data_IF_856444444790
#
_entry.id   IF_856444444790
#
_cell.length_a   1.000
_cell.length_b   1.000
_cell.length_c   1.000
_cell.angle_alpha   90.00
_cell.angle_beta   90.00
_cell.angle_gamma   90.00
#
_symmetry.space_group_name_H-M   'P 1'
#
loop_
_entity.id
_entity.type
_entity.pdbx_description
1 polymer ?
#
# COMPACT_ATOMS: atom_id res chain seq x y z
N UNK A 1 15.10 -45.75 -0.97
CA UNK A 1 15.83 -44.91 -1.30
C UNK A 1 16.55 -44.97 0.42
N UNK A 2 17.40 -44.57 0.43
CA UNK A 2 18.54 -44.53 1.77
C UNK A 2 17.79 -43.64 2.85
N UNK A 3 17.27 -43.85 4.07
CA UNK A 3 16.87 -42.63 5.31
C UNK A 3 18.02 -42.12 5.51
N UNK A 4 18.03 -40.61 5.10
CA UNK A 4 19.07 -39.97 5.38
C UNK A 4 19.17 -39.48 6.63
N UNK A 5 20.55 -38.88 7.37
CA UNK A 5 20.32 -38.73 8.52
C UNK A 5 19.86 -37.87 9.63
N UNK A 6 19.10 -36.91 8.52
CA UNK A 6 17.81 -35.99 8.50
C UNK A 6 16.71 -36.48 8.35
N UNK A 7 16.40 -37.17 7.66
CA UNK A 7 14.86 -37.92 7.63
C UNK A 7 15.13 -39.28 8.92
N UNK A 8 16.27 -39.50 9.50
CA UNK A 8 15.85 -40.52 10.67
C UNK A 8 15.84 -39.47 11.94
N UNK A 9 16.62 -38.57 11.66
CA UNK A 9 16.71 -37.33 13.15
C UNK A 9 15.28 -36.87 12.91
N UNK A 10 14.76 -36.27 12.05
CA UNK A 10 12.95 -36.12 12.08
C UNK A 10 12.38 -37.19 12.80
N UNK A 11 12.25 -38.44 11.77
CA UNK A 11 11.49 -39.45 12.44
C UNK A 11 11.38 -39.77 13.82
N UNK A 12 12.62 -39.96 14.48
CA UNK A 12 12.86 -40.42 16.08
C UNK A 12 12.26 -38.87 17.05
N UNK A 13 12.58 -37.82 16.42
CA UNK A 13 11.91 -36.45 17.29
C UNK A 13 10.42 -36.37 17.30
N UNK A 14 9.91 -37.28 16.00
CA UNK A 14 8.50 -37.47 16.20
C UNK A 14 8.33 -36.58 15.00
N UNK A 15 8.76 -36.36 14.13
CA UNK A 15 7.71 -35.93 12.61
C UNK A 15 8.89 -36.61 11.01
N UNK A 16 7.49 -36.78 10.61
CA UNK A 16 7.34 -38.04 8.84
C UNK A 16 7.56 -36.78 8.27
N UNK A 17 8.76 -36.87 7.32
CA UNK A 17 8.40 -35.85 6.01
C UNK A 17 8.48 -37.13 4.77
N UNK A 18 7.13 -37.38 4.57
CA UNK A 18 6.89 -38.14 3.35
C UNK A 18 7.94 -37.74 1.88
N UNK A 19 8.33 -39.07 1.03
CA UNK A 19 9.38 -39.00 0.28
C UNK A 19 8.29 -39.59 -0.59
N UNK A 20 7.59 -40.48 -0.92
CA UNK A 20 7.07 -41.49 -2.21
C UNK A 20 5.80 -41.13 -2.42
N UNK A 21 5.06 -39.73 -1.36
CA UNK A 21 3.36 -39.32 -1.87
C UNK A 21 3.61 -37.85 -2.01
N UNK A 22 3.23 -37.78 -3.10
CA UNK A 22 3.19 -36.38 -4.12
C UNK A 22 2.11 -35.62 -3.30
N UNK A 23 1.13 -35.80 -2.60
CA UNK A 23 0.10 -34.95 -2.03
C UNK A 23 0.06 -35.33 -0.48
N UNK A 24 0.73 -36.32 -0.01
CA UNK A 24 0.86 -36.49 1.37
C UNK A 24 1.62 -35.14 2.50
N UNK A 25 0.77 -34.60 3.34
CA UNK A 25 1.83 -33.38 3.84
C UNK A 25 2.59 -33.76 5.24
N UNK A 26 3.52 -33.17 5.42
CA UNK A 26 4.69 -33.77 6.58
C UNK A 26 3.30 -33.78 8.25
N UNK A 27 3.48 -35.24 8.70
CA UNK A 27 3.25 -35.41 9.83
C UNK A 27 3.95 -35.46 11.16
N UNK A 28 3.50 -34.83 12.03
CA UNK A 28 3.87 -34.48 13.35
C UNK A 28 3.39 -35.63 14.12
N UNK A 29 3.78 -36.67 14.72
CA UNK A 29 3.77 -37.82 15.99
C UNK A 29 3.42 -37.36 16.99
N UNK A 30 3.84 -36.04 17.01
CA UNK A 30 3.50 -35.32 18.71
C UNK A 30 3.67 -34.13 18.01
N UNK A 31 3.33 -33.16 19.43
CA UNK A 31 3.54 -31.68 19.24
C UNK A 31 4.38 -30.84 18.99
N UNK A 32 4.40 -30.29 18.28
CA UNK A 32 5.79 -29.38 17.74
C UNK A 32 6.59 -28.40 18.60
N UNK A 33 5.78 -28.52 19.58
CA UNK A 33 7.12 -28.20 20.94
C UNK A 33 7.90 -28.97 21.71
N UNK A 34 7.22 -30.38 21.06
CA UNK A 34 7.91 -31.53 21.84
C UNK A 34 9.10 -31.92 20.65
N UNK A 35 8.47 -32.07 19.87
CA UNK A 35 9.49 -32.52 18.41
C UNK A 35 11.12 -31.68 18.51
N UNK A 36 10.64 -30.10 19.09
CA UNK A 36 11.59 -29.02 18.24
C UNK A 36 12.62 -29.73 19.94
N UNK A 37 11.73 -29.91 21.16
CA UNK A 37 12.40 -30.07 22.48
C UNK A 37 13.50 -31.42 22.27
N UNK A 38 13.18 -32.24 21.71
CA UNK A 38 13.43 -33.58 21.24
C UNK A 38 14.78 -33.86 20.39
N UNK A 39 14.19 -33.13 19.06
CA UNK A 39 15.14 -32.91 18.27
C UNK A 39 16.52 -32.23 18.88
N UNK A 40 16.33 -30.77 19.61
CA UNK A 40 17.27 -30.05 19.98
C UNK A 40 18.58 -31.23 20.94
N UNK A 41 17.74 -31.62 22.12
CA UNK A 41 18.72 -32.34 23.19
C UNK A 41 19.21 -33.70 22.30
N UNK A 42 18.22 -34.14 21.25
CA UNK A 42 19.32 -35.44 20.36
C UNK A 42 20.00 -34.95 19.35
N UNK A 43 20.41 -33.23 19.31
CA UNK A 43 21.45 -32.89 18.49
C UNK A 43 22.70 -32.98 19.43
N UNK A 44 22.67 -32.03 20.63
CA UNK A 44 22.94 -31.73 21.81
C UNK A 44 23.78 -32.93 22.22
N UNK A 45 23.00 -33.92 22.70
CA UNK A 45 23.74 -35.30 23.26
C UNK A 45 24.75 -36.19 22.56
N UNK A 46 24.65 -35.60 21.22
CA UNK A 46 25.21 -36.71 20.11
C UNK A 46 26.62 -36.25 20.69
N UNK A 47 27.70 -37.74 20.99
CA UNK A 47 29.11 -37.35 20.78
C UNK A 47 29.91 -36.61 19.88
N UNK A 48 29.38 -36.78 19.04
CA UNK A 48 30.19 -35.37 17.65
C UNK A 48 29.72 -34.20 18.04
N UNK A 49 28.89 -33.49 18.42
CA UNK A 49 28.39 -32.40 18.52
C UNK A 49 30.20 -31.63 19.08
N UNK A 50 29.87 -30.12 18.05
CA UNK A 50 28.83 -29.62 17.12
C UNK A 50 28.94 -29.89 16.07
N UNK A 51 30.34 -31.20 15.78
CA UNK A 51 30.42 -31.43 14.27
C UNK A 51 29.30 -32.33 13.60
N UNK A 52 28.54 -33.35 14.39
CA UNK A 52 27.25 -33.53 13.54
C UNK A 52 26.39 -32.30 12.79
N UNK A 53 26.35 -31.23 13.90
CA UNK A 53 25.64 -29.97 12.42
C UNK A 53 25.81 -30.16 11.31
N UNK A 54 27.28 -29.82 10.94
CA UNK A 54 27.83 -30.28 9.37
C UNK A 54 27.03 -31.77 8.67
N UNK A 55 26.80 -32.67 9.36
CA UNK A 55 26.54 -33.83 8.66
C UNK A 55 24.76 -33.70 8.76
N UNK A 56 24.24 -33.45 9.43
CA UNK A 56 23.20 -33.04 9.55
C UNK A 56 22.42 -32.01 8.43
N UNK A 57 23.41 -30.76 8.30
CA UNK A 57 23.20 -30.33 7.05
C UNK A 57 23.38 -30.10 5.67
N UNK A 58 24.48 -31.45 5.57
CA UNK A 58 25.01 -31.92 4.58
C UNK A 58 23.56 -32.94 3.87
N UNK A 59 23.31 -33.83 4.99
CA UNK A 59 22.28 -34.49 4.79
C UNK A 59 20.48 -33.98 4.39
N UNK A 60 20.50 -33.03 5.16
CA UNK A 60 19.26 -32.18 4.71
C UNK A 60 19.53 -31.63 3.54
N UNK A 61 20.46 -30.47 3.02
CA UNK A 61 20.39 -30.48 1.89
C UNK A 61 20.62 -31.56 0.49
N UNK A 62 20.73 -32.87 1.31
CA UNK A 62 20.69 -33.85 0.12
C UNK A 62 19.19 -34.00 -0.18
N UNK A 63 18.58 -34.04 0.72
CA UNK A 63 17.04 -34.58 1.08
C UNK A 63 16.39 -33.80 0.53
N UNK A 64 16.84 -32.22 0.26
CA UNK A 64 16.13 -31.57 0.21
C UNK A 64 16.28 -30.77 -1.43
N UNK A 65 16.76 -31.33 -2.17
CA UNK A 65 17.42 -31.22 -3.69
C UNK A 65 15.97 -31.40 -4.06
N UNK A 66 15.47 -32.62 -3.64
CA UNK A 66 14.17 -32.63 -4.66
C UNK A 66 13.30 -31.49 -4.12
N UNK A 67 12.79 -31.02 -5.50
CA UNK A 67 11.17 -30.39 -5.37
C UNK A 67 10.35 -30.11 -4.64
N UNK A 68 9.40 -31.59 -4.91
CA UNK A 68 8.57 -32.14 -4.18
C UNK A 68 8.75 -32.35 -2.64
N UNK A 69 9.70 -32.71 -2.06
CA UNK A 69 10.35 -32.51 -1.12
C UNK A 69 10.28 -31.45 -0.37
N UNK A 70 10.91 -30.41 -1.06
CA UNK A 70 11.50 -29.58 -0.59
C UNK A 70 10.21 -28.45 -0.71
N UNK A 71 8.88 -28.63 -1.33
CA UNK A 71 8.10 -27.72 -0.99
C UNK A 71 6.88 -28.36 0.35
N UNK A 72 7.30 -29.81 0.34
CA UNK A 72 6.39 -30.40 1.25
C UNK A 72 7.32 -29.95 2.59
N UNK A 73 8.26 -29.39 2.77
CA UNK A 73 9.23 -29.19 3.71
C UNK A 73 8.39 -27.69 4.60
N UNK A 74 8.47 -26.95 3.33
CA UNK A 74 8.16 -25.53 3.63
C UNK A 74 6.52 -25.28 3.93
N UNK A 75 5.51 -26.61 3.17
CA UNK A 75 3.51 -26.13 3.23
C UNK A 75 3.52 -27.21 4.93
N UNK A 76 2.30 -27.04 5.14
CA UNK A 76 1.87 -26.35 6.37
C UNK A 76 1.66 -28.19 6.72
N UNK A 77 2.01 -28.49 8.20
CA UNK A 77 2.16 -29.56 8.16
C UNK A 77 0.76 -30.44 9.17
N UNK A 78 0.54 -31.45 9.25
CA UNK A 78 -0.68 -31.97 9.98
C UNK A 78 0.13 -33.11 11.41
N UNK A 79 -0.92 -33.00 12.15
CA UNK A 79 -0.92 -34.03 13.23
C UNK A 79 -1.28 -35.40 13.27
N UNK A 80 -0.25 -36.21 13.49
CA UNK A 80 -0.85 -37.42 13.59
C UNK A 80 -2.38 -37.93 14.53
N UNK A 81 -3.56 -38.90 14.19
CA UNK A 81 -4.42 -38.93 14.84
C UNK A 81 -4.41 -39.53 15.96
N UNK A 82 -3.08 -40.56 16.34
CA UNK A 82 -2.94 -41.01 17.79
C UNK A 82 -1.80 -39.76 18.50
N UNK A 83 -1.45 -39.07 18.12
CA UNK A 83 -1.18 -37.51 18.71
C UNK A 83 -1.71 -37.16 19.96
N UNK A 84 -1.56 -37.21 21.28
CA UNK A 84 -2.07 -36.47 22.56
C UNK A 84 -2.41 -35.29 22.04
N UNK A 85 -3.36 -34.56 21.68
CA UNK A 85 -4.12 -33.22 21.36
C UNK A 85 -4.28 -32.47 22.71
N UNK A 86 -3.24 -31.43 22.62
CA UNK A 86 -3.61 -29.75 23.84
C UNK A 86 -4.49 -29.28 22.84
N UNK A 87 -4.54 -28.80 21.68
CA UNK A 87 -4.92 -27.66 20.95
C UNK A 87 -6.31 -28.26 19.84
N UNK A 88 -7.37 -27.66 19.75
CA UNK A 88 -8.14 -27.51 18.63
C UNK A 88 -7.92 -27.59 17.28
N UNK A 89 -6.66 -27.01 16.62
CA UNK A 89 -5.98 -27.10 15.55
C UNK A 89 -5.86 -28.22 15.04
N UNK A 90 -6.08 -28.28 13.74
CA UNK A 90 -5.90 -29.50 13.17
C UNK A 90 -5.20 -28.80 11.81
N UNK A 91 -4.38 -27.94 11.81
CA UNK A 91 -3.39 -27.14 11.23
C UNK A 91 -1.72 -26.76 11.67
N UNK A 92 -1.07 -26.90 11.75
CA UNK A 92 0.63 -26.45 12.47
C UNK A 92 1.24 -25.95 10.87
N UNK A 93 2.28 -25.34 12.11
CA UNK A 93 3.87 -25.17 11.37
C UNK A 93 4.35 -26.00 10.13
N UNK A 94 5.09 -25.25 9.17
CA UNK A 94 5.35 -26.00 8.52
C UNK A 94 6.78 -26.91 9.46
N UNK A 95 7.31 -27.96 8.55
CA UNK A 95 8.70 -28.37 9.14
C UNK A 95 9.66 -27.21 9.52
N UNK A 96 9.83 -26.68 8.36
CA UNK A 96 11.02 -25.54 7.83
C UNK A 96 10.36 -24.37 9.11
N UNK A 97 9.17 -24.01 9.24
CA UNK A 97 9.03 -23.13 11.02
C UNK A 97 9.62 -23.52 11.93
N UNK A 98 8.99 -24.78 12.34
CA UNK A 98 9.17 -25.39 13.43
C UNK A 98 10.55 -25.70 13.51
N UNK A 99 11.01 -25.94 12.63
CA UNK A 99 12.81 -25.94 12.99
C UNK A 99 13.80 -24.42 13.14
N UNK A 100 13.64 -23.50 12.56
CA UNK A 100 14.00 -22.23 12.63
C UNK A 100 13.48 -22.05 13.92
N UNK A 101 12.72 -22.59 14.55
CA UNK A 101 12.32 -22.06 16.09
C UNK A 101 13.42 -22.90 17.26
N UNK A 102 14.54 -23.76 16.23
CA UNK A 102 15.61 -24.60 17.13
C UNK A 102 16.70 -23.45 16.79
N UNK A 103 17.48 -23.08 18.14
CA UNK A 103 18.18 -21.97 18.43
C UNK A 103 19.38 -22.05 17.36
N UNK A 104 19.77 -23.59 17.64
CA UNK A 104 21.16 -23.71 16.97
C UNK A 104 21.44 -24.54 15.45
N UNK A 105 19.88 -24.39 14.93
CA UNK A 105 19.51 -24.34 13.32
C UNK A 105 19.32 -23.40 12.79
N UNK A 106 18.74 -22.28 13.58
CA UNK A 106 18.23 -21.13 12.94
C UNK A 106 18.88 -20.60 12.02
N UNK A 107 20.11 -20.21 12.30
CA UNK A 107 21.06 -19.31 11.70
C UNK A 107 21.41 -19.96 9.74
N UNK A 108 21.96 -21.24 10.17
CA UNK A 108 22.14 -22.43 8.84
C UNK A 108 21.10 -22.34 8.53
N UNK A 109 20.12 -22.57 8.63
CA UNK A 109 18.43 -22.96 8.20
C UNK A 109 18.29 -21.63 7.44
N UNK A 110 18.24 -20.72 7.69
CA UNK A 110 18.37 -19.16 6.99
C UNK A 110 18.64 -19.25 6.11
N UNK A 111 20.76 -19.11 6.38
CA UNK A 111 21.10 -19.26 5.35
C UNK A 111 20.69 -20.12 4.19
N UNK A 112 20.71 -21.20 4.52
CA UNK A 112 19.96 -22.87 3.03
C UNK A 112 18.62 -21.80 2.65
N UNK A 113 17.84 -21.56 3.33
CA UNK A 113 16.42 -21.02 2.48
C UNK A 113 16.64 -19.69 1.64
N UNK A 114 17.74 -19.04 1.97
CA UNK A 114 17.41 -17.75 1.45
C UNK A 114 18.59 -18.09 0.15
N UNK A 115 19.39 -19.18 0.19
CA UNK A 115 20.34 -19.14 -0.76
C UNK A 115 19.05 -20.14 -2.34
N UNK A 116 18.64 -20.75 -1.16
CA UNK A 116 17.79 -21.35 -2.53
C UNK A 116 16.40 -20.36 -3.49
N UNK A 117 16.35 -19.29 -3.10
CA UNK A 117 15.33 -18.81 -3.32
C UNK A 117 15.40 -18.04 -5.12
N UNK A 118 16.90 -17.73 -5.54
CA UNK A 118 17.07 -17.49 -6.77
C UNK A 118 16.81 -18.39 -7.81
N UNK A 119 16.49 -19.90 -7.10
CA UNK A 119 16.18 -21.18 -8.05
C UNK A 119 14.69 -20.78 -8.78
N UNK A 120 13.78 -20.27 -7.86
CA UNK A 120 12.27 -19.85 -7.75
C UNK A 120 12.55 -19.28 -8.64
N UNK A 121 12.79 -17.93 -9.85
CA UNK A 121 12.65 -17.14 -10.11
C UNK A 121 11.58 -17.74 -11.52
N UNK A 122 11.69 -18.25 -12.52
CA UNK A 122 10.60 -18.51 -13.26
C UNK A 122 9.50 -19.16 -12.90
N UNK A 123 9.64 -19.73 -11.63
CA UNK A 123 8.38 -20.41 -10.78
C UNK A 123 7.66 -19.08 -10.76
N UNK A 124 8.42 -17.82 -9.92
CA UNK A 124 7.59 -16.70 -9.39
C UNK A 124 6.98 -15.86 -10.47
N UNK A 125 7.75 -15.33 -11.79
CA UNK A 125 7.09 -14.76 -13.13
C UNK A 125 5.93 -15.47 -13.54
N UNK A 126 5.57 -16.60 -12.94
CA UNK A 126 4.60 -17.41 -14.38
C UNK A 126 3.48 -17.62 -13.12
N UNK A 127 3.92 -18.17 -11.98
CA UNK A 127 2.95 -18.12 -10.85
C UNK A 127 2.20 -16.94 -10.13
N UNK A 128 1.34 -16.39 -9.97
CA UNK A 128 1.09 -15.36 -8.95
C UNK A 128 0.38 -15.49 -7.75
N UNK A 129 0.23 -16.96 -7.44
CA UNK A 129 -0.77 -17.66 -6.19
C UNK A 129 0.71 -17.63 -5.17
N UNK A 130 -0.17 -17.74 -3.78
CA UNK A 130 0.67 -17.38 -2.44
C UNK A 130 1.35 -18.67 -2.38
N UNK A 131 1.14 -20.04 -3.54
CA UNK A 131 1.48 -20.97 -3.04
C UNK A 131 3.19 -21.08 -3.97
N UNK A 132 3.68 -20.47 -4.62
CA UNK A 132 5.02 -19.98 -5.38
C UNK A 132 5.95 -20.40 -4.55
N UNK A 133 6.66 -21.32 -4.63
CA UNK A 133 7.52 -22.07 -3.45
C UNK A 133 8.88 -21.02 -3.29
N UNK A 134 9.25 -19.58 -3.65
CA UNK A 134 10.16 -18.47 -3.45
C UNK A 134 9.05 -17.64 -2.38
N UNK A 135 7.66 -17.30 -2.28
CA UNK A 135 6.56 -17.07 -1.43
C UNK A 135 6.59 -17.77 -0.16
N UNK A 136 6.76 -19.17 -0.58
CA UNK A 136 6.77 -20.00 0.98
C UNK A 136 7.76 -19.81 1.54
N UNK A 137 9.10 -19.93 1.07
CA UNK A 137 10.15 -19.97 1.54
C UNK A 137 10.33 -18.20 1.97
N UNK A 138 10.17 -17.37 1.84
CA UNK A 138 9.81 -15.95 2.52
C UNK A 138 9.08 -15.88 3.89
N UNK A 139 7.57 -16.70 3.59
CA UNK A 139 6.81 -17.15 4.86
C UNK A 139 7.26 -17.48 5.82
N UNK A 140 8.25 -18.65 5.56
CA UNK A 140 8.76 -19.28 6.76
C UNK A 140 9.54 -18.44 8.06
N UNK A 141 9.94 -16.88 7.04
CA UNK A 141 10.95 -16.03 7.82
C UNK A 141 10.04 -15.00 8.77
N UNK A 142 8.68 -14.81 8.29
CA UNK A 142 7.81 -13.76 8.69
C UNK A 142 7.25 -13.61 10.39
N UNK A 143 7.04 -13.21 10.92
CA UNK A 143 7.17 -13.03 12.17
C UNK A 143 7.60 -14.35 12.88
N UNK A 144 8.47 -14.20 12.93
CA UNK A 144 9.32 -15.25 13.92
C UNK A 144 9.05 -14.80 15.46
N UNK A 145 8.91 -15.57 16.10
CA UNK A 145 8.74 -15.58 18.03
C UNK A 145 10.21 -14.80 18.33
N UNK A 146 11.30 -15.48 17.95
CA UNK A 146 12.51 -15.45 18.50
C UNK A 146 14.07 -15.62 17.29
N UNK A 147 14.68 -14.54 17.16
CA UNK A 147 15.89 -14.42 16.19
C UNK A 147 17.22 -14.81 17.10
N UNK A 148 17.97 -15.17 16.72
CA UNK A 148 18.76 -15.47 17.53
C UNK A 148 20.00 -14.79 17.38
N UNK A 149 20.29 -14.68 15.87
CA UNK A 149 21.08 -12.80 15.10
C UNK A 149 20.58 -12.26 14.29
N UNK A 150 20.07 -11.11 15.04
CA UNK A 150 19.42 -10.07 14.04
C UNK A 150 19.86 -9.50 12.77
N UNK A 151 21.36 -9.27 13.22
CA UNK A 151 22.21 -8.69 12.51
C UNK A 151 22.81 -9.75 11.44
N UNK A 152 23.00 -10.77 11.93
CA UNK A 152 23.18 -12.07 10.58
C UNK A 152 22.24 -11.85 9.37
N UNK A 153 21.40 -12.56 9.88
CA UNK A 153 19.71 -12.28 8.92
C UNK A 153 19.95 -10.93 8.35
N UNK A 154 19.79 -9.92 8.70
CA UNK A 154 19.69 -8.61 8.48
C UNK A 154 20.76 -8.24 7.11
N UNK A 155 22.07 -9.26 7.37
CA UNK A 155 23.44 -9.13 6.58
C UNK A 155 23.02 -9.88 4.94
N UNK A 156 22.12 -11.36 5.81
CA UNK A 156 21.71 -11.95 4.76
C UNK A 156 20.84 -11.19 3.85
N UNK A 157 19.73 -11.38 4.40
CA UNK A 157 18.60 -10.41 3.32
C UNK A 157 19.43 -9.26 2.39
N UNK A 158 20.53 -8.27 3.07
CA UNK A 158 20.89 -7.52 2.03
C UNK A 158 21.86 -8.49 1.31
N UNK A 159 22.54 -9.29 1.04
CA UNK A 159 23.44 -9.71 0.60
C UNK A 159 22.25 -10.61 -0.69
N UNK A 160 21.33 -10.92 0.07
CA UNK A 160 20.67 -11.76 -1.64
C UNK A 160 20.17 -10.87 -1.92
N UNK A 161 19.49 -9.79 -1.58
CA UNK A 161 18.56 -8.80 -2.46
C UNK A 161 19.80 -8.05 -3.28
N UNK A 162 20.79 -7.79 -3.16
CA UNK A 162 21.82 -7.98 -4.11
C UNK A 162 22.68 -8.35 -5.31
N UNK A 163 22.07 -9.71 -5.08
CA UNK A 163 22.57 -11.16 -6.05
C UNK A 163 21.09 -11.15 -7.14
N UNK A 164 19.63 -10.95 -6.61
CA UNK A 164 18.74 -11.34 -7.14
C UNK A 164 18.01 -10.01 -8.14
N UNK A 165 17.14 -10.72 -9.30
CA UNK A 165 17.11 -9.80 -10.00
C UNK A 165 15.37 -9.59 -9.17
N UNK A 166 14.90 -7.80 -10.10
CA UNK A 166 13.91 -6.94 -9.45
C UNK A 166 12.88 -8.07 -9.10
N UNK A 167 12.03 -8.66 -9.73
CA UNK A 167 11.07 -9.76 -9.21
C UNK A 167 11.08 -10.23 -7.45
N UNK A 168 12.50 -11.26 -7.85
CA UNK A 168 12.80 -11.35 -6.35
C UNK A 168 12.92 -10.34 -5.18
N UNK A 169 13.58 -9.23 -5.48
CA UNK A 169 14.12 -8.34 -4.87
C UNK A 169 12.58 -7.77 -4.47
N UNK A 170 11.85 -7.48 -5.68
CA UNK A 170 10.21 -6.83 -4.67
C UNK A 170 9.71 -7.68 -3.91
N UNK A 171 9.52 -9.28 -3.72
CA UNK A 171 9.32 -10.09 -3.17
C UNK A 171 9.58 -10.06 -1.63
N UNK A 172 10.99 -9.51 -1.51
CA UNK A 172 11.83 -9.86 -0.22
C UNK A 172 11.79 -8.66 0.76
N UNK A 173 12.01 -7.20 -0.07
CA UNK A 173 11.57 -6.07 0.55
C UNK A 173 10.35 -5.75 0.54
N UNK A 174 9.09 -6.10 0.12
CA UNK A 174 7.87 -5.93 0.40
C UNK A 174 7.56 -7.09 1.73
N UNK A 175 8.18 -7.87 1.94
CA UNK A 175 8.13 -9.32 3.06
C UNK A 175 8.96 -8.39 4.44
N UNK A 176 10.34 -7.59 4.24
CA UNK A 176 10.82 -7.11 4.77
C UNK A 176 10.34 -6.64 6.68
N UNK A 177 9.42 -5.93 6.66
CA UNK A 177 8.57 -5.66 7.84
C UNK A 177 7.91 -6.57 8.66
N UNK A 178 7.92 -7.98 8.09
CA UNK A 178 7.33 -8.83 8.35
C UNK A 178 8.73 -9.78 9.33
N UNK A 179 9.71 -9.91 8.81
CA UNK A 179 10.52 -10.62 9.19
C UNK A 179 12.04 -9.83 9.97
N UNK A 180 12.13 -8.96 9.82
CA UNK A 180 12.89 -8.23 10.38
C UNK A 180 12.76 -7.34 11.77
N UNK A 181 13.81 -7.54 12.60
CA UNK A 181 13.53 -7.33 14.47
C UNK A 181 13.53 -6.12 14.34
N UNK A 182 12.80 -5.51 15.08
CA UNK A 182 12.99 -3.78 15.67
C UNK A 182 14.30 -3.33 16.29
N UNK A 183 15.26 -4.21 16.52
CA UNK A 183 16.39 -3.97 16.57
C UNK A 183 17.34 -3.54 15.28
N UNK A 184 16.96 -3.77 14.03
CA UNK A 184 17.65 -3.81 12.94
C UNK A 184 17.19 -2.63 11.78
N UNK A 185 15.81 -2.11 12.75
CA UNK A 185 15.00 -1.57 11.67
C UNK A 185 15.73 -0.12 11.21
N UNK A 186 16.53 0.91 11.86
CA UNK A 186 17.53 1.21 11.55
C UNK A 186 18.20 1.22 10.68
N UNK A 187 18.89 0.57 10.90
CA UNK A 187 19.79 -0.02 9.66
C UNK A 187 19.41 0.05 8.38
N UNK A 188 18.31 -1.11 8.42
CA UNK A 188 17.21 -1.43 7.06
C UNK A 188 17.00 -0.35 6.26
N UNK A 189 16.51 1.12 7.23
CA UNK A 189 15.72 1.96 6.54
C UNK A 189 17.00 2.72 6.26
N UNK A 190 18.29 2.90 6.68
CA UNK A 190 19.34 3.40 5.55
C UNK A 190 19.68 3.11 4.10
N UNK A 191 19.95 1.51 4.71
CA UNK A 191 20.09 0.55 3.18
C UNK A 191 19.19 0.76 1.92
N UNK A 192 17.59 1.19 2.52
CA UNK A 192 16.59 0.79 1.91
C UNK A 192 16.78 2.17 0.89
N UNK A 193 17.16 3.24 1.81
CA UNK A 193 17.41 4.51 1.59
C UNK A 193 18.47 4.52 0.34
N UNK A 194 19.10 4.04 0.60
CA UNK A 194 20.30 3.91 -0.81
C UNK A 194 20.21 3.20 -1.87
N UNK A 195 19.63 2.18 -1.31
CA UNK A 195 18.95 0.90 -2.71
C UNK A 195 18.18 1.79 -3.62
N UNK A 196 16.99 2.95 -2.61
CA UNK A 196 15.95 3.13 -3.91
C UNK A 196 16.91 4.32 -4.17
N UNK A 197 17.70 4.92 -3.86
CA UNK A 197 18.56 5.69 -4.49
C UNK A 197 19.51 5.51 -5.97
N UNK A 198 19.76 4.03 -6.00
CA UNK A 198 20.65 3.11 -7.09
C UNK A 198 19.34 2.89 -8.47
N UNK A 199 18.21 1.93 -7.80
CA UNK A 199 16.96 1.52 -8.49
C UNK A 199 15.66 2.15 -8.51
N UNK A 200 15.37 2.88 -9.50
CA UNK A 200 14.45 3.54 -9.57
C UNK A 200 13.45 2.83 -9.34
N UNK A 201 12.94 1.63 -9.94
CA UNK A 201 11.92 0.64 -9.88
C UNK A 201 11.52 -0.15 -8.76
N UNK A 202 12.52 -0.16 -8.00
CA UNK A 202 12.52 -0.71 -6.40
C UNK A 202 11.55 0.19 -5.43
N UNK A 203 11.44 1.77 -5.86
CA UNK A 203 10.62 2.90 -5.44
C UNK A 203 9.97 2.50 -5.05
N UNK A 204 8.23 1.92 -5.25
CA UNK A 204 7.44 1.29 -4.80
C UNK A 204 7.58 0.62 -3.68
N UNK A 205 7.80 -0.97 -3.54
CA UNK A 205 8.06 -1.65 -2.89
C UNK A 205 8.56 -1.03 -1.71
N UNK A 206 10.22 -0.24 -1.85
CA UNK A 206 10.62 0.34 -0.41
C UNK A 206 10.03 0.97 0.08
N UNK A 207 8.78 1.58 -0.54
CA UNK A 207 8.10 2.79 0.03
C UNK A 207 7.36 1.74 0.53
N UNK A 208 6.39 1.18 0.50
CA UNK A 208 5.98 0.11 1.06
C UNK A 208 6.25 -0.41 2.31
N UNK A 209 7.54 -1.10 2.02
CA UNK A 209 8.06 -1.70 2.87
C UNK A 209 8.64 -0.54 4.86
N UNK A 210 8.81 0.76 4.16
CA UNK A 210 9.34 1.47 4.74
C UNK A 210 8.30 2.07 5.76
N UNK A 211 7.00 2.07 5.23
CA UNK A 211 5.35 2.49 5.70
C UNK A 211 5.08 1.36 6.78
N UNK A 212 5.46 0.06 6.64
CA UNK A 212 5.16 -0.26 7.75
C UNK A 212 6.52 -0.92 8.61
N UNK A 213 7.50 -0.54 8.40
CA UNK A 213 9.07 -0.44 9.91
C UNK A 213 8.16 0.50 11.15
N UNK A 214 8.09 -0.03 11.81
CA UNK A 214 8.11 0.78 13.56
C UNK A 214 9.53 1.55 13.66
N UNK A 215 9.70 2.52 12.74
CA UNK A 215 10.60 3.58 12.53
C UNK A 215 10.89 4.80 13.56
N UNK A 216 12.18 5.10 14.05
CA UNK A 216 12.07 6.30 15.13
C UNK A 216 11.86 7.39 13.81
N UNK A 217 10.94 8.38 14.46
CA UNK A 217 10.52 9.61 13.46
C UNK A 217 11.93 10.08 12.63
N UNK A 218 12.94 10.01 13.45
CA UNK A 218 14.05 11.42 12.68
C UNK A 218 14.74 10.24 11.26
N UNK A 219 14.79 9.03 11.41
CA UNK A 219 15.36 8.22 10.36
C UNK A 219 14.30 8.55 9.55
N UNK A 220 13.32 8.53 9.35
CA UNK A 220 12.09 9.02 8.12
C UNK A 220 12.15 10.12 7.35
N UNK A 221 12.34 11.30 8.71
CA UNK A 221 12.72 12.40 7.99
C UNK A 221 13.38 12.61 7.01
N UNK A 222 14.61 12.04 6.94
CA UNK A 222 15.57 12.21 5.96
C UNK A 222 15.15 11.38 4.82
N UNK A 223 14.43 10.33 4.92
CA UNK A 223 14.08 9.55 3.27
C UNK A 223 12.55 10.34 3.12
N UNK A 224 12.45 11.33 4.03
CA UNK A 224 11.06 12.23 3.13
C UNK A 224 11.65 12.86 2.36
N UNK A 225 12.85 13.57 2.80
CA UNK A 225 12.85 14.78 1.76
C UNK A 225 13.59 14.12 0.34
N UNK A 226 13.91 13.04 0.65
CA UNK A 226 14.69 12.46 -0.63
C UNK A 226 13.44 11.92 -1.62
N UNK A 227 12.34 11.18 -0.89
CA UNK A 227 11.30 11.09 -1.37
C UNK A 227 10.37 12.33 -2.26
N UNK A 228 10.11 13.66 -1.32
CA UNK A 228 9.71 14.50 -1.72
C UNK A 228 10.33 15.16 -2.65
N UNK A 229 11.53 14.97 -2.72
CA UNK A 229 12.41 15.28 -4.25
C UNK A 229 12.12 14.63 -5.49
N UNK A 230 12.00 13.36 -5.41
CA UNK A 230 11.47 12.71 -6.46
C UNK A 230 10.01 12.52 -7.23
N UNK A 231 9.41 13.51 -6.30
CA UNK A 231 7.90 13.65 -6.43
C UNK A 231 7.63 14.32 -7.60
N UNK A 232 8.38 15.25 -8.63
CA UNK A 232 8.51 16.36 -9.82
C UNK A 232 8.83 15.07 -11.05
N UNK A 233 9.43 14.02 -10.62
CA UNK A 233 9.85 13.21 -11.79
C UNK A 233 9.33 11.59 -11.65
N UNK A 234 8.37 11.48 -10.49
CA UNK A 234 7.82 10.01 -10.27
C UNK A 234 6.98 9.60 -11.62
N UNK A 235 6.76 8.12 -11.58
CA UNK A 235 5.85 8.07 -12.92
C UNK A 235 4.08 8.34 -11.96
N UNK A 236 3.63 8.59 -13.51
CA UNK A 236 1.91 8.71 -12.75
C UNK A 236 1.40 7.53 -11.72
N UNK A 237 2.10 6.02 -12.35
CA UNK A 237 1.42 5.41 -11.42
C UNK A 237 2.18 4.63 -10.22
N UNK A 238 2.75 5.42 -9.97
CA UNK A 238 3.56 5.42 -8.77
C UNK A 238 3.01 6.71 -7.80
N UNK A 239 2.78 7.84 -8.03
CA UNK A 239 2.29 9.04 -7.32
C UNK A 239 1.43 8.79 -5.92
N UNK A 240 0.29 7.91 -6.27
CA UNK A 240 -0.41 7.18 -5.49
C UNK A 240 0.33 6.79 -4.29
N UNK A 241 1.32 5.70 -4.25
CA UNK A 241 2.35 4.92 -3.43
C UNK A 241 3.51 6.20 -2.45
N UNK A 242 3.72 6.85 -3.53
CA UNK A 242 4.50 7.73 -3.23
C UNK A 242 3.93 9.08 -1.68
N UNK A 243 2.38 9.34 -2.36
CA UNK A 243 1.22 9.87 -1.36
C UNK A 243 1.81 9.75 0.05
N UNK A 244 0.98 8.48 -0.46
CA UNK A 244 0.67 7.01 0.48
C UNK A 244 1.67 7.35 1.72
N UNK A 245 2.90 7.12 1.32
CA UNK A 245 3.86 7.31 2.02
C UNK A 245 4.24 8.43 2.92
N UNK A 246 4.15 9.44 1.98
CA UNK A 246 4.46 10.88 2.65
C UNK A 246 3.84 11.06 3.89
N UNK A 247 2.14 10.72 3.61
CA UNK A 247 1.33 11.43 4.63
C UNK A 247 0.75 10.60 5.74
N UNK A 248 1.27 8.91 5.51
CA UNK A 248 1.34 8.28 6.40
C UNK A 248 2.50 8.42 7.44
N UNK A 249 3.59 8.37 6.98
CA UNK A 249 4.84 8.43 7.92
C UNK A 249 5.70 10.36 8.61
N UNK A 250 4.50 11.51 8.19
CA UNK A 250 5.13 12.47 8.10
C UNK A 250 4.48 12.48 9.90
N UNK A 251 5.11 13.83 10.57
CA UNK A 251 5.20 14.31 11.71
C UNK A 251 4.42 15.48 12.06
N UNK A 252 3.93 15.54 13.18
CA UNK A 252 3.43 17.03 13.26
C UNK A 252 4.30 18.26 13.26
N UNK A 253 5.84 17.97 13.21
CA UNK A 253 6.56 19.00 13.14
C UNK A 253 7.27 19.62 11.33
N UNK A 254 7.12 18.84 10.65
CA UNK A 254 7.34 18.44 9.37
C UNK A 254 6.25 18.24 8.53
N UNK A 255 4.77 17.99 8.75
CA UNK A 255 3.76 18.13 8.10
C UNK A 255 3.29 19.78 7.20
N UNK A 256 3.82 20.62 7.43
CA UNK A 256 3.73 22.22 6.92
C UNK A 256 4.54 21.83 5.64
N UNK A 257 5.97 21.84 5.80
CA UNK A 257 6.81 21.47 4.52
C UNK A 257 5.95 20.22 3.58
N UNK A 258 5.82 19.45 4.00
CA UNK A 258 5.63 17.89 3.28
C UNK A 258 4.20 18.69 2.38
N UNK A 259 2.96 19.21 2.94
CA UNK A 259 2.24 19.58 2.25
C UNK A 259 2.60 20.97 1.48
N UNK A 260 3.32 21.44 1.99
CA UNK A 260 4.06 22.68 0.89
C UNK A 260 4.79 21.85 -0.55
N UNK A 261 5.37 20.99 -0.01
CA UNK A 261 6.48 20.19 -1.20
C UNK A 261 5.56 19.59 -2.25
N UNK A 262 4.51 18.80 -1.57
CA UNK A 262 3.21 17.83 -2.25
C UNK A 262 2.79 19.45 -3.59
N UNK A 263 2.06 20.82 -2.34
CA UNK A 263 1.47 21.87 -3.34
C UNK A 263 2.22 22.04 -4.28
N UNK A 264 3.67 21.99 -4.56
CA UNK A 264 4.97 22.72 -5.10
C UNK A 264 5.04 21.85 -6.24
N UNK A 265 5.49 20.60 -5.84
CA UNK A 265 5.58 19.82 -6.84
C UNK A 265 4.82 18.53 -7.25
N UNK A 266 3.74 18.06 -7.29
CA UNK A 266 2.64 17.92 -7.58
C UNK A 266 1.61 18.56 -8.64
N UNK A 267 2.46 18.36 -9.92
CA UNK A 267 1.66 19.05 -11.10
C UNK A 267 0.51 17.77 -11.18
N UNK A 268 -0.90 18.51 -10.65
CA UNK A 268 -1.90 17.84 -11.36
C UNK A 268 -2.21 18.23 -12.84
N UNK A 269 -1.81 19.20 -13.50
CA UNK A 269 -1.53 19.52 -14.96
C UNK A 269 -1.03 18.68 -16.00
N UNK A 270 -0.09 18.13 -15.47
CA UNK A 270 0.96 17.37 -16.57
C UNK A 270 -0.42 15.67 -16.33
N UNK A 271 -1.25 15.47 -15.42
CA UNK A 271 -2.21 14.50 -15.19
C UNK A 271 -3.44 14.39 -15.78
N UNK A 272 -3.73 15.71 -17.21
CA UNK A 272 -4.76 15.89 -17.70
C UNK A 272 -5.05 14.44 -18.60
N UNK A 273 -6.91 14.55 -18.45
CA UNK A 273 -7.54 13.42 -18.86
C UNK A 273 -6.98 13.41 -20.87
N UNK A 274 -6.42 12.12 -20.83
CA UNK A 274 -6.02 12.05 -22.20
C UNK A 274 -6.93 11.96 -23.32
N UNK A 275 -6.48 12.77 -24.44
CA UNK A 275 -7.85 12.89 -25.85
C UNK A 275 -7.93 11.62 -26.47
N UNK A 276 -7.32 10.49 -25.74
CA UNK A 276 -7.43 9.57 -27.07
C UNK A 276 -8.01 7.99 -26.17
N UNK A 277 -8.74 7.19 -26.78
CA UNK A 277 -9.50 5.95 -25.77
C UNK A 277 -8.14 4.75 -25.28
N UNK A 278 -7.35 4.74 -26.22
CA UNK A 278 -6.22 3.86 -25.90
C UNK A 278 -5.76 4.04 -24.30
N UNK A 279 -5.82 4.59 -23.43
CA UNK A 279 -5.29 5.56 -22.04
C UNK A 279 -6.17 5.01 -21.32
N UNK A 280 -7.27 4.18 -21.09
CA UNK A 280 -8.18 4.24 -19.60
C UNK A 280 -7.63 4.04 -18.65
N UNK A 281 -5.93 3.40 -18.73
CA UNK A 281 -5.30 3.22 -17.55
C UNK A 281 -4.92 4.48 -16.75
N UNK A 282 -4.47 5.73 -17.60
CA UNK A 282 -4.46 7.02 -16.69
C UNK A 282 -5.74 7.53 -15.61
N UNK A 283 -6.48 7.14 -16.06
CA UNK A 283 -8.08 7.05 -15.80
C UNK A 283 -8.06 6.68 -13.90
N UNK A 284 -7.54 5.56 -14.12
CA UNK A 284 -7.32 4.82 -12.75
C UNK A 284 -6.22 5.32 -11.32
N UNK A 285 -5.46 5.75 -11.84
CA UNK A 285 -3.92 6.79 -11.65
C UNK A 285 -4.31 7.60 -11.00
N UNK A 286 -5.45 8.63 -11.29
CA UNK A 286 -5.78 9.97 -11.16
C UNK A 286 -6.70 9.54 -9.41
N UNK A 287 -7.26 8.82 -10.13
CA UNK A 287 -8.58 8.39 -8.70
C UNK A 287 -7.66 8.07 -7.70
N UNK A 288 -6.82 7.15 -7.85
CA UNK A 288 -5.65 6.34 -6.42
C UNK A 288 -5.01 7.31 -6.12
N UNK A 289 -4.19 8.21 -6.78
CA UNK A 289 -3.66 9.58 -6.32
C UNK A 289 -4.82 10.08 -5.40
N UNK A 290 -5.81 10.84 -5.67
CA UNK A 290 -6.93 11.43 -4.65
C UNK A 290 -7.29 10.36 -3.67
N UNK A 291 -7.54 9.18 -4.02
CA UNK A 291 -7.69 8.40 -2.79
C UNK A 291 -6.35 7.90 -1.55
N UNK A 292 -5.73 8.11 -2.42
CA UNK A 292 -4.09 8.16 -1.61
C UNK A 292 -4.30 9.05 -0.63
N UNK A 293 -4.51 10.69 -0.94
CA UNK A 293 -4.45 11.86 -0.51
C UNK A 293 -5.93 11.79 0.75
N UNK A 294 -6.50 11.22 0.42
CA UNK A 294 -8.14 10.85 1.26
C UNK A 294 -7.51 10.28 2.14
N UNK A 295 -6.53 9.05 2.03
CA UNK A 295 -6.34 8.03 3.11
C UNK A 295 -5.37 8.67 4.13
N UNK A 296 -3.91 9.27 3.83
CA UNK A 296 -3.37 10.09 4.33
C UNK A 296 -3.87 11.41 5.20
N UNK A 297 -5.30 12.10 4.94
CA UNK A 297 -5.64 13.16 5.37
C UNK A 297 -7.29 11.97 6.96
N UNK A 298 -6.99 11.34 6.36
CA UNK A 298 -7.74 9.49 7.36
C UNK A 298 -7.48 9.72 8.64
N UNK A 299 -5.63 9.05 8.33
CA UNK A 299 -4.67 8.16 9.06
C UNK A 299 -4.87 9.07 10.18
N UNK A 300 -4.26 10.59 10.03
CA UNK A 300 -3.99 11.23 11.08
C UNK A 300 -4.61 12.77 11.00
N UNK A 301 -5.15 13.14 11.96
CA UNK A 301 -6.29 14.11 12.06
C UNK A 301 -5.58 15.43 11.80
N UNK A 302 -3.58 15.35 12.59
CA UNK A 302 -3.25 16.78 12.51
C UNK A 302 -3.33 16.95 10.62
N UNK A 303 -2.91 15.90 10.32
CA UNK A 303 -2.46 16.06 8.83
C UNK A 303 -3.79 16.82 8.34
N UNK A 304 -4.88 16.44 8.15
CA UNK A 304 -5.72 16.80 8.01
C UNK A 304 -6.54 18.35 8.56
N UNK A 305 -5.81 18.57 9.58
CA UNK A 305 -6.05 20.42 10.39
C UNK A 305 -5.37 20.86 9.70
N UNK A 306 -3.89 20.31 9.68
CA UNK A 306 -2.38 21.16 8.78
C UNK A 306 -3.06 21.52 7.82
N UNK A 307 -3.42 20.51 6.62
CA UNK A 307 -3.95 21.13 5.20
C UNK A 307 -4.68 22.16 4.88
N UNK A 308 -6.05 21.63 5.83
CA UNK A 308 -6.93 22.49 5.76
C UNK A 308 -6.43 24.16 6.21
N UNK A 309 -5.57 24.06 7.16
CA UNK A 309 -5.01 25.38 7.40
C UNK A 309 -4.29 25.98 6.89
N UNK A 310 -3.37 25.09 5.79
CA UNK A 310 -2.00 25.57 4.67
C UNK A 310 -3.70 26.01 3.13
N UNK A 311 -4.54 25.74 3.05
CA UNK A 311 -5.63 26.17 2.47
C UNK A 311 -6.15 27.64 2.50
N UNK A 312 -6.30 27.37 3.87
CA UNK A 312 -7.11 29.11 4.32
C UNK A 312 -6.04 29.90 4.72
N UNK A 313 -4.71 29.42 4.67
CA UNK A 313 -3.70 30.54 5.03
C UNK A 313 -3.54 31.61 2.91
N UNK A 314 -4.00 30.90 1.95
CA UNK A 314 -4.02 31.52 0.71
C UNK A 314 -4.86 32.26 0.83
N UNK A 315 -4.35 33.78 0.42
CA UNK A 315 -4.83 35.60 0.26
C UNK A 315 -4.80 35.70 -1.13
N UNK A 316 -3.94 35.19 -2.06
CA UNK A 316 -3.69 35.49 -3.74
C UNK A 316 -4.84 34.82 -4.37
N UNK A 317 -5.53 35.04 -5.49
CA UNK A 317 -6.04 34.12 -6.51
C UNK A 317 -5.11 33.43 -7.10
N UNK A 318 -3.50 33.81 -7.31
CA UNK A 318 -2.49 32.80 -7.83
C UNK A 318 -1.71 31.53 -7.49
N UNK A 319 -2.30 31.86 -5.74
CA UNK A 319 -1.78 31.36 -5.45
C UNK A 319 -2.35 29.38 -4.62
N UNK A 320 -4.09 29.57 -5.13
CA UNK A 320 -4.47 28.46 -5.66
C UNK A 320 -4.22 28.22 -6.77
N UNK A 321 -4.26 26.39 -6.82
CA UNK A 321 -3.82 25.18 -7.98
C UNK A 321 -4.94 24.48 -7.61
N UNK A 322 -4.94 23.60 -8.38
CA UNK A 322 -5.98 22.38 -8.70
C UNK A 322 -5.93 21.77 -7.81
N UNK A 323 -4.71 21.52 -6.94
CA UNK A 323 -4.84 20.25 -5.87
C UNK A 323 -5.26 20.84 -4.82
N UNK A 324 -5.81 22.44 -4.93
CA UNK A 324 -6.54 22.82 -3.25
C UNK A 324 -7.90 22.72 -3.99
N UNK A 325 -8.43 22.99 -5.14
CA UNK A 325 -9.73 22.82 -4.77
C UNK A 325 -10.21 21.26 -4.97
N UNK A 326 -9.56 20.19 -5.64
CA UNK A 326 -9.40 18.71 -5.31
C UNK A 326 -9.54 18.00 -3.52
N UNK A 327 -8.78 18.73 -3.16
CA UNK A 327 -8.50 18.10 -1.92
C UNK A 327 -9.41 19.02 -0.87
N UNK A 328 -9.86 20.06 -1.10
CA UNK A 328 -11.22 20.75 -0.64
C UNK A 328 -12.38 20.10 -1.02
N UNK A 329 -12.53 19.04 -2.08
CA UNK A 329 -13.36 18.51 -2.21
C UNK A 329 -13.82 17.14 -1.79
N UNK A 330 -12.22 16.61 -1.80
CA UNK A 330 -12.11 15.51 -0.52
C UNK A 330 -12.36 15.51 1.21
N UNK A 331 -12.07 16.81 1.28
CA UNK A 331 -12.42 17.35 2.46
C UNK A 331 -14.10 17.52 2.97
N UNK A 332 -15.00 17.99 1.72
CA UNK A 332 -16.22 18.31 1.86
C UNK A 332 -16.77 16.94 1.60
N UNK A 333 -16.12 15.36 1.07
CA UNK A 333 -16.74 14.61 0.94
C UNK A 333 -16.70 13.70 2.34
N UNK A 334 -15.94 14.01 3.21
CA UNK A 334 -15.43 13.38 4.23
C UNK A 334 -16.99 14.31 5.24
N UNK A 335 -17.67 13.42 6.31
CA UNK A 335 -18.57 13.86 7.24
C UNK A 335 -17.92 15.21 8.09
N UNK A 336 -17.05 14.44 8.67
CA UNK A 336 -16.28 14.87 9.88
C UNK A 336 -16.21 16.64 9.43
N UNK A 337 -15.37 16.61 8.11
CA UNK A 337 -14.90 18.11 7.93
C UNK A 337 -15.80 19.02 7.17
N UNK A 338 -16.63 18.01 6.63
CA UNK A 338 -18.02 18.47 5.14
C UNK A 338 -18.58 19.59 6.09
N UNK A 339 -18.53 20.50 6.92
CA UNK A 339 -19.23 21.87 6.87
C UNK A 339 -18.27 22.26 7.03
N UNK A 340 -17.06 22.70 7.62
CA UNK A 340 -16.20 23.22 7.58
C UNK A 340 -14.98 23.44 6.36
N UNK A 341 -15.10 22.79 5.26
CA UNK A 341 -15.08 22.45 3.76
C UNK A 341 -15.92 23.75 3.23
N UNK A 342 -17.02 23.10 3.44
CA UNK A 342 -18.04 24.01 2.67
C UNK A 342 -17.97 25.74 2.89
N UNK A 343 -17.93 25.79 4.21
CA UNK A 343 -17.77 27.19 4.90
C UNK A 343 -16.36 28.39 3.90
N UNK A 344 -15.32 27.64 4.17
CA UNK A 344 -14.05 27.44 3.46
C UNK A 344 -14.10 27.39 2.32
N UNK A 345 -15.02 26.89 1.29
CA UNK A 345 -15.23 27.31 -0.11
C UNK A 345 -15.76 28.28 -0.36
N UNK A 346 -16.78 28.68 0.15
CA UNK A 346 -17.73 29.72 0.15
C UNK A 346 -16.68 31.38 0.40
N UNK A 347 -16.07 31.19 1.43
CA UNK A 347 -15.06 32.21 1.98
C UNK A 347 -14.14 32.10 0.81
N UNK A 348 -13.59 31.89 0.16
CA UNK A 348 -12.34 31.38 -0.79
C UNK A 348 -13.08 32.04 -2.46
N UNK A 349 -14.00 31.70 -1.91
CA UNK A 349 -15.09 32.01 -3.76
C UNK A 349 -15.98 33.62 -3.82
N UNK A 350 -16.27 34.18 -2.23
CA UNK A 350 -16.94 35.05 -2.54
C UNK A 350 -15.71 36.16 -1.91
N UNK A 351 -14.52 35.94 -1.76
CA UNK A 351 -13.39 36.71 -1.69
C UNK A 351 -12.48 36.84 -3.65
N UNK A 352 -13.20 36.16 -3.81
CA UNK A 352 -12.59 36.02 -5.67
C UNK A 352 -10.98 35.46 -5.83
N UNK A 353 -10.86 34.50 -4.72
CA UNK A 353 -9.66 33.90 -4.09
C UNK A 353 -9.81 32.24 -5.11
N UNK A 354 -11.14 31.40 -4.92
CA UNK A 354 -11.62 30.17 -5.83
C UNK A 354 -12.32 30.66 -6.64
N UNK A 355 -11.66 30.63 -8.14
CA UNK A 355 -12.73 31.52 -9.20
C UNK A 355 -13.60 30.51 -10.11
N UNK A 356 -14.80 30.66 -10.41
CA UNK A 356 -15.29 29.94 -11.91
C UNK A 356 -14.36 29.29 -12.75
N UNK A 357 -13.48 29.93 -13.32
CA UNK A 357 -12.63 28.93 -14.25
C UNK A 357 -11.72 28.32 -14.12
N UNK A 358 -11.44 28.16 -12.21
CA UNK A 358 -10.12 27.44 -12.10
C UNK A 358 -11.29 25.89 -11.22
N UNK A 359 -12.35 26.04 -11.09
CA UNK A 359 -13.39 25.09 -11.17
C UNK A 359 -13.51 24.30 -12.28
N UNK A 360 -13.94 25.24 -13.17
CA UNK A 360 -13.88 24.90 -14.52
C UNK A 360 -12.91 23.90 -14.99
N UNK A 361 -11.63 24.70 -14.84
CA UNK A 361 -10.75 23.57 -15.45
C UNK A 361 -10.55 22.71 -14.80
N UNK A 362 -10.16 22.42 -13.26
CA UNK A 362 -10.48 20.93 -12.37
C UNK A 362 -11.42 20.18 -12.62
N UNK A 363 -12.71 20.30 -12.79
CA UNK A 363 -13.83 19.24 -13.06
C UNK A 363 -13.97 18.63 -14.70
N UNK A 364 -13.25 19.93 -15.67
CA UNK A 364 -12.86 19.17 -17.11
C UNK A 364 -12.13 17.63 -17.20
N UNK A 365 -10.48 18.59 -16.37
CA UNK A 365 -9.13 17.62 -16.41
C UNK A 365 -9.26 16.46 -15.49
N UNK A 366 -9.95 17.09 -14.63
CA UNK A 366 -9.69 15.80 -13.27
C UNK A 366 -11.26 14.87 -13.51
N UNK A 367 -11.96 15.19 -14.41
CA UNK A 367 -13.24 14.12 -14.08
C UNK A 367 -12.85 12.93 -13.84
N UNK A 368 -12.01 11.88 -14.45
CA UNK A 368 -11.94 10.26 -14.19
C UNK A 368 -11.53 10.33 -12.94
N UNK A 369 -10.92 10.59 -12.23
CA UNK A 369 -10.30 10.88 -10.85
C UNK A 369 -11.52 11.03 -9.80
N UNK A 370 -12.31 11.74 -10.28
CA UNK A 370 -12.93 12.47 -9.42
C UNK A 370 -14.84 11.59 -9.34
N UNK A 371 -14.46 10.56 -9.76
CA UNK A 371 -15.95 8.89 -10.36
C UNK A 371 -16.52 9.11 -9.02
N UNK A 372 -15.69 9.47 -7.92
CA UNK A 372 -16.12 8.51 -6.46
C UNK A 372 -17.03 10.01 -6.15
N UNK A 373 -16.36 11.13 -6.67
CA UNK A 373 -17.23 12.42 -5.62
C UNK A 373 -17.94 13.37 -6.23
N UNK A 374 -18.49 12.49 -7.07
CA UNK A 374 -19.80 13.09 -8.13
C UNK A 374 -20.81 13.99 -7.15
N UNK A 375 -21.11 12.92 -6.07
CA UNK A 375 -22.20 13.20 -5.52
C UNK A 375 -21.67 14.33 -4.47
N UNK A 376 -20.84 14.37 -4.12
CA UNK A 376 -20.17 15.40 -2.45
C UNK A 376 -19.91 17.09 -3.55
N UNK A 377 -19.78 16.79 -5.12
CA UNK A 377 -19.58 17.98 -5.96
C UNK A 377 -21.14 18.48 -6.25
N UNK A 378 -22.13 17.59 -6.62
CA UNK A 378 -23.32 18.06 -6.59
C UNK A 378 -24.27 18.89 -5.58
N UNK A 379 -24.07 18.08 -4.39
CA UNK A 379 -24.28 18.36 -3.14
C UNK A 379 -23.89 19.67 -2.51
N UNK A 380 -22.38 19.81 -3.05
CA UNK A 380 -21.18 21.02 -2.91
C UNK A 380 -21.95 22.53 -3.91
N UNK A 381 -22.52 21.88 -5.28
CA UNK A 381 -22.91 22.94 -5.82
C UNK A 381 -24.77 23.62 -5.80
N UNK A 382 -25.11 22.50 -5.27
CA UNK A 382 -26.55 23.10 -4.52
C UNK A 382 -25.88 23.65 -3.66
N UNK A 383 -24.82 23.50 -2.40
CA UNK A 383 -25.64 24.34 -0.84
C UNK A 383 -24.58 25.94 -1.58
N UNK A 384 -23.88 26.02 -2.96
CA UNK A 384 -23.66 27.24 -3.47
C UNK A 384 -24.26 28.10 -3.91
N UNK A 385 -24.95 26.99 -4.77
CA UNK A 385 -26.40 27.81 -5.48
C UNK A 385 -27.53 28.38 -4.40
N UNK A 386 -28.12 27.27 -3.07
CA UNK A 386 -28.82 28.36 -1.87
C UNK A 386 -28.26 29.68 -1.30
N UNK A 387 -26.88 29.48 -1.55
CA UNK A 387 -25.93 30.43 -0.72
C UNK A 387 -26.17 31.49 -1.59
N UNK A 388 -26.26 31.48 -3.30
CA UNK A 388 -25.88 32.93 -4.02
C UNK A 388 -26.95 34.02 -4.00
N UNK A 389 -28.34 33.38 -3.14
CA UNK A 389 -29.45 34.09 -3.27
C UNK A 389 -29.30 35.54 -1.98
N UNK A 390 -27.69 35.16 -1.47
CA UNK A 390 -27.44 36.32 -0.26
C UNK A 390 -25.99 36.86 -1.13
N UNK A 391 -25.53 36.51 -2.44
CA UNK A 391 -24.00 37.16 -2.69
C UNK A 391 -23.72 36.41 -3.94
N UNK A 392 -24.01 37.60 -5.36
CA UNK A 392 -23.99 37.64 -6.94
C UNK A 392 -22.67 36.65 -7.02
N UNK A 393 -21.15 36.72 -6.58
CA UNK A 393 -20.33 36.52 -6.68
C UNK A 393 -20.07 34.79 -6.45
N UNK A 394 -20.85 34.32 -5.89
CA UNK A 394 -21.46 32.67 -5.70
C UNK A 394 -21.58 32.41 -6.99
N UNK A 395 -22.72 32.70 -7.47
CA UNK A 395 -23.64 32.27 -8.80
C UNK A 395 -22.53 31.68 -9.86
N UNK A 396 -21.72 32.49 -9.96
CA UNK A 396 -20.61 31.89 -12.08
C UNK A 396 -19.46 30.42 -10.99
N UNK A 397 -19.67 30.13 -9.75
CA UNK A 397 -19.01 29.03 -9.66
C UNK A 397 -19.76 27.82 -9.36
N UNK A 398 -20.99 28.39 -8.50
CA UNK A 398 -21.77 27.14 -8.64
C UNK A 398 -22.55 26.94 -10.15
N UNK A 399 -22.46 27.35 -11.27
CA UNK A 399 -22.78 26.99 -12.37
C UNK A 399 -22.00 26.49 -12.92
N UNK A 400 -20.36 26.64 -12.57
CA UNK A 400 -19.71 26.09 -13.17
C UNK A 400 -19.01 24.89 -12.87
N UNK A 401 -19.70 24.73 -11.40
CA UNK A 401 -19.80 23.29 -10.93
C UNK A 401 -20.95 22.43 -11.47
N UNK A 402 -22.04 22.95 -11.61
CA UNK A 402 -23.23 22.05 -12.48
C UNK A 402 -22.58 21.63 -14.17
N UNK A 403 -22.68 22.88 -15.14
CA UNK A 403 -22.26 23.06 -16.26
C UNK A 403 -21.22 21.27 -16.34
N UNK A 404 -20.00 21.50 -15.67
CA UNK A 404 -18.65 21.03 -15.80
C UNK A 404 -19.09 19.90 -15.34
N UNK A 405 -20.07 19.57 -14.03
CA UNK A 405 -20.04 17.89 -14.20
C UNK A 405 -20.82 17.66 -14.87
N UNK A 406 -21.72 17.99 -15.43
CA UNK A 406 -23.18 17.80 -16.24
C UNK A 406 -22.07 17.02 -17.80
N UNK A 407 -21.26 17.58 -18.11
CA UNK A 407 -20.22 17.66 -19.15
C UNK A 407 -19.21 16.64 -19.19
N UNK A 408 -18.85 16.11 -17.66
CA UNK A 408 -17.59 15.28 -17.77
C UNK A 408 -18.17 13.93 -17.00
N UNK A 409 -19.72 14.12 -16.94
CA UNK A 409 -19.90 12.67 -16.12
C UNK A 409 -20.81 11.37 -16.85
N UNK A 410 -21.25 10.24 -16.73
CA UNK A 410 -22.24 9.64 -17.26
C UNK A 410 -23.55 9.74 -16.85
N UNK A 411 -24.35 9.07 -17.65
CA UNK A 411 -25.81 9.33 -17.68
C UNK A 411 -26.20 9.39 -16.48
N UNK A 412 -25.80 8.61 -15.54
CA UNK A 412 -26.78 8.45 -14.31
C UNK A 412 -26.53 9.94 -13.45
N UNK A 413 -25.09 10.33 -13.09
CA UNK A 413 -24.75 11.46 -12.75
C UNK A 413 -25.28 12.71 -13.35
N UNK A 414 -25.31 12.68 -15.13
CA UNK A 414 -26.34 13.57 -15.38
C UNK A 414 -28.08 13.61 -15.15
N UNK A 415 -28.59 12.56 -15.37
CA UNK A 415 -29.49 12.48 -14.85
C UNK A 415 -30.24 13.43 -13.40
N UNK A 416 -28.91 12.85 -12.23
CA UNK A 416 -29.03 13.56 -10.74
C UNK A 416 -28.87 15.22 -10.79
N UNK A 417 -28.26 15.45 -11.44
CA UNK A 417 -27.88 16.78 -11.76
C UNK A 417 -28.95 17.66 -12.86
N UNK A 418 -29.61 16.91 -13.01
CA UNK A 418 -30.66 17.80 -14.15
C UNK A 418 -32.12 17.51 -13.12
N UNK A 419 -32.45 16.60 -12.45
CA UNK A 419 -33.19 16.39 -10.82
C UNK A 419 -33.34 17.31 -10.23
N UNK A 420 -31.76 17.44 -10.06
CA UNK A 420 -31.38 19.12 -8.91
C UNK A 420 -31.64 19.97 -9.46
N UNK A 421 -31.28 20.46 -10.35
CA UNK A 421 -31.80 22.11 -11.38
C UNK A 421 -33.38 21.98 -11.47
N UNK A 422 -34.09 20.40 -11.93
CA UNK A 422 -35.07 21.11 -12.00
C UNK A 422 -36.12 21.23 -10.35
N UNK A 423 -35.90 20.78 -9.35
CA UNK A 423 -36.04 21.22 -8.36
C UNK A 423 -35.83 22.05 -7.49
N UNK A 424 -34.52 22.70 -8.24
CA UNK A 424 -34.34 24.56 -7.90
C UNK A 424 -35.44 25.07 -8.72
N UNK A 425 -35.75 25.76 -9.60
CA UNK A 425 -36.91 25.69 -10.91
C UNK A 425 -38.10 25.71 -9.92
N UNK A 426 -38.02 24.39 -9.67
CA UNK A 426 -39.47 24.23 -9.16
C UNK A 426 -40.09 24.82 -7.85
N UNK A 427 -38.73 24.94 -6.77
CA UNK A 427 -39.20 25.44 -5.49
C UNK A 427 -39.02 26.79 -5.47
N UNK A 428 -38.99 27.86 -6.73
CA UNK A 428 -39.44 29.31 -6.64
C UNK A 428 -38.54 30.40 -6.16
N UNK A 429 -37.26 29.70 -5.89
CA UNK A 429 -36.12 31.11 -5.65
C UNK A 429 -35.42 32.06 -6.79
N UNK A 430 -36.65 33.09 -6.71
CA UNK A 430 -37.31 34.08 -7.74
C UNK A 430 -35.69 34.52 -8.56
N UNK A 431 -35.01 35.01 -7.98
CA UNK A 431 -34.09 35.86 -8.19
C UNK A 431 -32.96 34.64 -9.32
N UNK A 432 -33.30 33.87 -9.24
CA UNK A 432 -32.33 32.52 -9.79
C UNK A 432 -32.84 32.06 -11.32
N UNK A 433 -34.01 32.11 -11.39
CA UNK A 433 -34.62 31.56 -12.61
C UNK A 433 -34.09 31.56 -14.19
N UNK A 434 -33.17 33.01 -13.97
CA UNK A 434 -32.08 33.19 -15.27
C UNK A 434 -30.82 32.34 -15.06
N UNK A 435 -30.73 31.87 -13.78
CA UNK A 435 -29.48 31.43 -14.01
C UNK A 435 -29.28 29.84 -13.56
N UNK A 436 -30.37 29.56 -13.39
CA UNK A 436 -31.24 27.59 -13.90
C UNK A 436 -31.26 27.71 -14.65
N UNK A 437 -31.87 28.73 -15.60
CA UNK A 437 -32.19 28.46 -17.29
C UNK A 437 -30.93 28.35 -18.51
N UNK A 438 -30.15 29.64 -17.60
CA UNK A 438 -28.53 29.79 -18.51
C UNK A 438 -28.22 28.22 -18.21
N UNK A 439 -28.34 27.39 -16.87
CA UNK A 439 -26.97 26.57 -17.09
C UNK A 439 -27.73 25.55 -17.35
N UNK A 440 -29.27 25.30 -17.32
CA UNK A 440 -30.32 24.42 -18.22
C UNK A 440 -30.00 24.51 -19.61
N UNK A 441 -29.96 26.16 -20.11
CA UNK A 441 -29.87 26.05 -21.69
C UNK A 441 -28.63 25.32 -21.87
N UNK A 442 -27.66 26.32 -21.24
CA UNK A 442 -26.21 25.62 -21.99
C UNK A 442 -25.92 23.85 -21.90
N UNK A 443 -26.43 23.64 -21.03
CA UNK A 443 -26.74 22.14 -20.89
C UNK A 443 -27.46 21.65 -21.75
N UNK A 444 -28.55 22.47 -22.33
CA UNK A 444 -29.36 21.84 -23.21
C UNK A 444 -29.15 21.87 -24.89
N UNK A 445 -28.42 23.13 -24.95
CA UNK A 445 -27.85 23.26 -26.11
C UNK A 445 -26.33 22.51 -26.53
N UNK A 446 -25.49 21.77 -25.31
CA UNK A 446 -24.81 20.94 -25.59
C UNK A 446 -25.33 19.18 -25.68
N UNK A 447 -26.82 19.13 -25.70
CA UNK A 447 -27.44 17.76 -26.00
C UNK A 447 -27.52 17.71 -27.10
N UNK A 448 -28.24 18.65 -28.11
CA UNK A 448 -28.95 18.76 -29.46
C UNK A 448 -27.51 18.49 -30.15
N UNK A 449 -28.18 17.80 -31.46
CA UNK A 449 -27.45 17.58 -32.13
C UNK A 449 -26.13 18.45 -33.03
#
# INVERSE_FOLDING_TARGET
MVETAFLQALRDSGCVLAVDDNDAPAVFACEPVLFRRDLSIKIRSDAQYPNNLTTFFESMNDTLLDLDTFRRFLLPATLSEEARRSTRSTSFDSVAKTLLQVDILQKDLIGYLLERLPEFYDELENDQSSTCTARLILHQLRWSEYIVDPQALSGKLIEIIHITPPVIQHEIITSLPDIINDTEHKAMVVYLKELMNENSELTVPILDALSNLTSHSESLEDVRDTVLDRLEQAEQDDLAVILKFLLQTVSPNTIDLVIYGIREKLDFRSLKRPQNARQRTANAAQGLILESIKHGLQFHKYVCDSWFKSIAALETKDAHKAIDVLVLVILYSMTSTKKKAEVLFRKKITGGLITARLLQDVILHHADGLTGYWNAILSLAESLLRSAQQTNVIAPCSNALYINAFKSSDAYHRQEIVGSLVTHIGSGSISFFLFTMNSYHNIHIEISP
#
